data_IF_574214652343
#
_entry.id   IF_574214652343
#
_cell.length_a   1.000
_cell.length_b   1.000
_cell.length_c   1.000
_cell.angle_alpha   90.00
_cell.angle_beta   90.00
_cell.angle_gamma   90.00
#
_symmetry.space_group_name_H-M   'P 1'
#
loop_
_entity.id
_entity.type
_entity.pdbx_description
1 polymer ?
#
# COMPACT_ATOMS: atom_id res chain seq x y z
N UNK A 1 -5.09 12.53 10.61
CA UNK A 1 -5.38 11.82 11.85
C UNK A 1 -6.93 12.11 11.52
N UNK A 2 -7.16 10.75 12.14
CA UNK A 2 -9.12 10.48 12.09
C UNK A 2 -9.49 10.94 12.91
N UNK A 3 -10.83 11.67 12.19
CA UNK A 3 -12.02 12.25 13.06
C UNK A 3 -12.64 11.39 14.06
N UNK A 4 -13.34 12.38 15.47
CA UNK A 4 -13.64 11.42 16.17
C UNK A 4 -14.88 10.70 15.58
N UNK A 5 -15.69 10.95 14.63
CA UNK A 5 -16.76 10.45 14.28
C UNK A 5 -16.52 8.96 13.58
N UNK A 6 -15.25 9.08 12.40
CA UNK A 6 -14.79 7.98 11.84
C UNK A 6 -13.93 7.06 12.45
N UNK A 7 -13.44 7.50 14.04
CA UNK A 7 -13.28 6.42 15.23
C UNK A 7 -14.50 5.80 15.30
N UNK A 8 -15.17 6.22 15.62
CA UNK A 8 -16.66 5.87 16.40
C UNK A 8 -17.42 4.95 15.26
N UNK A 9 -17.47 5.41 14.14
CA UNK A 9 -17.64 3.72 12.86
C UNK A 9 -17.25 3.13 13.07
N UNK A 10 -16.00 3.38 12.74
CA UNK A 10 -15.10 2.27 12.84
C UNK A 10 -14.98 1.41 13.58
N UNK A 11 -15.57 1.47 14.93
CA UNK A 11 -15.33 0.95 16.23
C UNK A 11 -16.99 -0.03 16.13
N UNK A 12 -17.70 0.68 15.75
CA UNK A 12 -19.08 0.05 15.48
C UNK A 12 -19.21 -1.13 14.40
N UNK A 13 -18.70 -0.57 13.14
CA UNK A 13 -18.15 -1.31 11.86
C UNK A 13 -17.44 -3.12 12.62
N UNK A 14 -16.30 -2.32 13.37
CA UNK A 14 -15.71 -3.44 13.81
C UNK A 14 -16.00 -4.97 15.12
N UNK A 15 -17.31 -4.17 15.53
CA UNK A 15 -17.85 -5.01 16.85
C UNK A 15 -18.92 -5.83 16.11
N UNK A 16 -19.50 -5.32 15.09
CA UNK A 16 -20.62 -6.13 14.36
C UNK A 16 -19.90 -7.10 13.54
N UNK A 17 -18.61 -7.16 12.84
CA UNK A 17 -17.90 -8.07 11.97
C UNK A 17 -17.48 -8.65 13.04
N UNK A 18 -16.72 -8.74 14.27
CA UNK A 18 -16.37 -9.51 15.24
C UNK A 18 -17.48 -10.70 15.64
N UNK A 19 -18.83 -10.09 15.97
CA UNK A 19 -19.86 -10.85 16.39
C UNK A 19 -20.25 -11.72 15.81
N UNK A 20 -20.39 -11.15 14.59
CA UNK A 20 -20.82 -12.15 13.35
C UNK A 20 -19.44 -13.14 12.93
N UNK A 21 -18.17 -12.87 13.09
CA UNK A 21 -16.97 -13.92 13.10
C UNK A 21 -17.26 -15.02 14.15
N UNK A 22 -17.45 -14.63 15.17
CA UNK A 22 -17.77 -15.44 16.59
C UNK A 22 -18.94 -16.10 16.29
N UNK A 23 -20.26 -15.80 15.33
CA UNK A 23 -21.20 -17.07 15.38
C UNK A 23 -21.13 -17.68 14.21
N UNK A 24 -20.22 -17.10 12.90
CA UNK A 24 -20.25 -17.65 11.63
C UNK A 24 -19.07 -18.28 11.79
N UNK A 25 -18.18 -18.57 12.33
CA UNK A 25 -17.00 -18.93 12.77
C UNK A 25 -15.79 -18.74 10.88
N UNK A 26 -14.87 -19.36 10.66
CA UNK A 26 -14.06 -18.93 9.50
C UNK A 26 -15.13 -19.20 8.17
N UNK A 27 -15.84 -19.92 8.19
CA UNK A 27 -16.85 -19.68 6.77
C UNK A 27 -17.21 -18.36 7.09
N UNK A 28 -17.50 -17.71 7.82
CA UNK A 28 -17.85 -15.82 6.84
C UNK A 28 -16.13 -15.37 6.57
N UNK A 29 -15.33 -15.49 7.06
CA UNK A 29 -14.18 -15.59 6.85
C UNK A 29 -13.85 -15.88 4.84
N UNK A 30 -14.29 -16.74 4.77
CA UNK A 30 -13.98 -17.99 3.31
C UNK A 30 -14.84 -17.15 1.97
N UNK A 31 -15.82 -16.49 2.93
CA UNK A 31 -17.02 -15.78 2.15
C UNK A 31 -16.22 -14.40 1.36
N UNK A 32 -15.55 -13.71 2.41
CA UNK A 32 -15.02 -12.71 1.96
C UNK A 32 -14.22 -12.79 0.62
N UNK A 33 -14.48 -12.24 -0.19
CA UNK A 33 -13.91 -11.17 -1.53
C UNK A 33 -13.13 -10.01 -0.98
N UNK A 34 -11.92 -10.11 -1.27
CA UNK A 34 -11.01 -8.57 -0.42
C UNK A 34 -10.86 -8.11 -1.83
N UNK A 35 -11.37 -6.83 -2.31
CA UNK A 35 -10.97 -5.75 -4.01
C UNK A 35 -9.63 -5.02 -3.02
N UNK A 36 -8.74 -4.74 -3.85
CA UNK A 36 -7.54 -3.85 -3.49
C UNK A 36 -7.25 -2.47 -5.06
N UNK A 37 -6.55 -1.76 -5.01
CA UNK A 37 -6.71 -1.04 -6.07
C UNK A 37 -5.17 -0.18 -5.58
N UNK A 38 -4.11 -0.33 -6.71
CA UNK A 38 -2.91 0.27 -6.01
C UNK A 38 -2.12 0.63 -7.60
N UNK A 39 -1.58 2.13 -6.89
CA UNK A 39 -1.01 2.72 -8.37
C UNK A 39 0.56 2.46 -8.80
N UNK A 40 0.71 2.04 -9.70
CA UNK A 40 2.44 0.95 -9.86
C UNK A 40 2.87 2.37 -10.80
N UNK A 41 3.95 2.68 -10.65
CA UNK A 41 4.45 3.53 -11.52
C UNK A 41 5.73 2.63 -12.11
N UNK A 42 5.78 2.80 -12.94
CA UNK A 42 7.04 1.89 -14.24
C UNK A 42 8.78 2.46 -13.94
N UNK A 43 8.57 3.60 -12.68
CA UNK A 43 9.69 3.93 -12.27
C UNK A 43 9.72 4.31 -10.67
N UNK A 44 10.33 3.73 -10.11
CA UNK A 44 10.25 4.26 -8.74
C UNK A 44 11.85 4.78 -8.93
N UNK A 45 11.99 6.26 -8.57
CA UNK A 45 13.04 6.89 -8.18
C UNK A 45 13.64 6.60 -6.59
N UNK A 46 15.50 5.93 -7.38
CA UNK A 46 15.80 5.83 -6.23
C UNK A 46 16.09 6.67 -5.15
N UNK A 47 16.09 6.40 -4.06
CA UNK A 47 15.10 7.36 -3.28
C UNK A 47 16.88 8.33 -3.26
N UNK A 48 17.00 9.33 -2.24
CA UNK A 48 18.07 10.64 -2.37
C UNK A 48 19.22 9.51 -1.52
N UNK A 49 18.79 8.69 -0.50
CA UNK A 49 19.58 8.05 -0.08
C UNK A 49 20.26 6.46 -0.35
N UNK A 50 19.60 6.07 -2.04
CA UNK A 50 20.00 5.29 -2.24
C UNK A 50 20.66 5.86 -3.39
N UNK A 51 20.93 6.89 -4.09
CA UNK A 51 21.99 7.47 -4.79
C UNK A 51 22.98 8.54 -4.28
N UNK A 52 23.06 8.03 -2.52
CA UNK A 52 24.51 8.76 -2.04
C UNK A 52 25.66 7.90 -2.52
N UNK A 53 26.52 8.95 -3.30
CA UNK A 53 27.61 8.69 -3.17
C UNK A 53 28.46 8.82 -2.59
N UNK A 54 29.47 8.57 -1.73
CA UNK A 54 30.37 8.97 -0.51
C UNK A 54 31.88 9.41 -1.71
N UNK A 55 31.69 10.81 -1.88
CA UNK A 55 32.84 11.05 -2.51
C UNK A 55 34.11 12.38 -2.02
N UNK A 56 34.74 11.97 -2.82
CA UNK A 56 36.70 13.09 -2.06
C UNK A 56 36.11 14.57 -2.71
N UNK A 57 36.71 15.43 -1.89
CA UNK A 57 36.06 16.83 -2.13
C UNK A 57 36.51 17.45 -3.02
N UNK A 58 37.44 16.93 -4.37
CA UNK A 58 37.99 17.00 -5.34
C UNK A 58 37.49 16.24 -6.87
N UNK A 59 36.53 15.63 -6.39
CA UNK A 59 35.62 14.92 -7.39
C UNK A 59 34.53 15.75 -7.92
N UNK A 60 34.64 15.41 -9.57
CA UNK A 60 33.77 16.15 -10.26
C UNK A 60 32.19 16.03 -9.84
N UNK A 61 31.43 16.30 -9.90
CA UNK A 61 29.71 16.67 -9.76
C UNK A 61 29.10 15.45 -10.44
N UNK A 62 28.38 14.90 -9.54
CA UNK A 62 27.82 13.70 -10.26
C UNK A 62 26.64 14.46 -11.18
N UNK A 63 26.86 13.30 -12.29
CA UNK A 63 25.74 13.54 -13.25
C UNK A 63 24.64 13.22 -12.58
N UNK A 64 23.75 13.34 -11.99
CA UNK A 64 22.52 12.98 -12.22
C UNK A 64 21.65 12.82 -13.14
N UNK A 65 21.72 11.82 -13.35
CA UNK A 65 20.12 11.55 -14.52
C UNK A 65 18.87 11.90 -13.62
N UNK A 66 18.59 12.65 -14.25
CA UNK A 66 17.42 13.21 -13.85
C UNK A 66 16.45 12.63 -14.94
N UNK A 67 15.81 11.27 -14.47
CA UNK A 67 14.82 10.62 -15.30
C UNK A 67 13.63 10.98 -14.84
N UNK A 68 13.24 12.07 -15.98
CA UNK A 68 11.83 12.58 -16.08
C UNK A 68 10.65 11.74 -15.90
N UNK A 69 10.18 11.52 -14.79
CA UNK A 69 8.54 10.65 -14.65
C UNK A 69 7.99 10.84 -16.01
N UNK A 70 8.49 9.59 -16.95
CA UNK A 70 6.98 9.69 -18.50
C UNK A 70 5.98 8.72 -17.32
N UNK A 71 4.60 9.60 -17.73
CA UNK A 71 3.80 9.50 -16.77
C UNK A 71 2.96 7.68 -17.05
N UNK A 72 3.68 6.45 -17.26
CA UNK A 72 3.06 5.68 -16.51
C UNK A 72 3.11 5.02 -15.88
N UNK A 73 1.84 5.58 -15.05
CA UNK A 73 1.52 4.71 -14.21
C UNK A 73 0.27 3.61 -14.76
N UNK A 74 0.06 2.38 -14.21
CA UNK A 74 -0.68 1.29 -14.22
C UNK A 74 -1.31 1.61 -12.35
N UNK A 75 -2.85 1.42 -12.52
CA UNK A 75 -3.64 0.85 -11.77
C UNK A 75 -3.77 -0.53 -11.55
N UNK A 76 -2.97 -1.19 -10.61
CA UNK A 76 -3.50 -2.45 -10.59
C UNK A 76 -4.31 -2.47 -9.58
N UNK A 77 -5.70 -3.32 -9.75
CA UNK A 77 -6.87 -3.65 -9.46
C UNK A 77 -6.41 -5.24 -9.11
N UNK A 78 -6.78 -5.81 -7.79
CA UNK A 78 -6.97 -7.35 -7.48
C UNK A 78 -7.69 -7.67 -6.94
N UNK A 79 -8.49 -9.10 -6.95
CA UNK A 79 -9.65 -9.57 -5.55
C UNK A 79 -8.82 -10.77 -5.52
N UNK A 80 -9.07 -10.66 -3.82
CA UNK A 80 -8.49 -12.08 -3.56
C UNK A 80 -9.39 -12.50 -2.37
N UNK A 81 -9.38 -13.62 -2.34
CA UNK A 81 -10.04 -14.57 -0.95
C UNK A 81 -9.15 -15.49 -0.50
N UNK A 82 -9.37 -15.06 1.16
CA UNK A 82 -8.81 -16.01 2.12
C UNK A 82 -8.72 -17.09 1.64
N UNK A 83 -7.71 -18.40 0.82
CA UNK A 83 -7.97 -19.61 1.30
C UNK A 83 -7.42 -20.33 2.44
N UNK A 84 -7.29 -21.36 2.87
CA UNK A 84 -6.77 -22.11 3.73
C UNK A 84 -5.58 -22.08 3.23
N UNK A 85 -4.37 -22.03 4.28
CA UNK A 85 -3.19 -22.26 4.00
C UNK A 85 -2.35 -23.80 4.35
#
# INVERSE_FOLDING_TARGET
>A
MLTKENKRQHKEVCEQLLERNRREGDEFLFKMVTGYESGIYHYDPEEKRQSMEYRHCNSPKPKKIKTTPSANKVLLTVFGMLEEL
#
